data_IF_926566012143
#
_entry.id   IF_926566012143
#
_cell.length_a   1.000
_cell.length_b   1.000
_cell.length_c   1.000
_cell.angle_alpha   90.00
_cell.angle_beta   90.00
_cell.angle_gamma   90.00
#
_symmetry.space_group_name_H-M   'P 1'
#
loop_
_entity.id
_entity.type
_entity.pdbx_description
1 polymer ?
#
# COMPACT_ATOMS: atom_id res chain seq x y z
N UNK A 1 15.17 7.54 -44.05
CA UNK A 1 16.21 7.41 -43.04
C UNK A 1 15.11 7.23 -42.09
N UNK A 2 14.64 6.14 -41.37
CA UNK A 2 13.76 6.17 -40.31
C UNK A 2 15.03 6.49 -39.40
N UNK A 3 14.65 7.78 -38.60
CA UNK A 3 15.33 8.27 -37.59
C UNK A 3 15.53 7.47 -36.30
N UNK A 4 16.58 7.10 -35.97
CA UNK A 4 16.30 6.02 -34.83
C UNK A 4 15.96 6.59 -33.87
N UNK A 5 14.72 6.61 -32.84
CA UNK A 5 14.46 7.04 -32.03
C UNK A 5 14.81 6.99 -30.71
N UNK A 6 16.31 5.56 -30.60
CA UNK A 6 17.16 5.79 -29.90
C UNK A 6 17.98 6.44 -29.77
N UNK A 7 18.17 7.45 -30.68
CA UNK A 7 19.45 8.51 -30.57
C UNK A 7 18.66 9.85 -29.71
N UNK A 8 17.35 9.51 -29.55
CA UNK A 8 16.57 11.01 -28.99
C UNK A 8 17.43 11.23 -26.97
N UNK A 9 17.49 12.50 -26.82
CA UNK A 9 18.07 12.43 -25.47
C UNK A 9 16.56 11.70 -24.19
N UNK A 10 17.24 11.63 -23.17
CA UNK A 10 16.88 10.72 -22.06
C UNK A 10 15.30 11.41 -21.98
N UNK A 11 15.22 12.77 -22.33
CA UNK A 11 13.96 13.94 -21.18
C UNK A 11 13.20 13.90 -22.21
N UNK A 12 13.73 13.71 -23.70
CA UNK A 12 12.14 13.67 -24.86
C UNK A 12 11.56 12.13 -24.99
N UNK A 13 12.44 10.66 -24.66
CA UNK A 13 12.11 9.64 -24.51
C UNK A 13 11.18 9.43 -23.10
N UNK A 14 11.55 9.87 -22.05
CA UNK A 14 10.24 9.88 -20.95
C UNK A 14 9.02 10.91 -21.21
N UNK A 15 9.61 12.02 -22.13
CA UNK A 15 8.15 12.97 -22.65
C UNK A 15 7.60 12.02 -23.36
N UNK A 16 7.54 11.04 -24.19
CA UNK A 16 7.20 10.31 -25.06
C UNK A 16 6.41 9.20 -24.26
N UNK A 17 7.44 8.46 -23.67
CA UNK A 17 6.60 7.30 -22.84
C UNK A 17 6.02 7.64 -21.64
N UNK A 18 5.66 9.22 -21.51
CA UNK A 18 4.47 9.54 -20.21
C UNK A 18 3.44 9.12 -20.82
N UNK A 19 3.14 9.32 -21.90
CA UNK A 19 1.86 9.29 -22.76
C UNK A 19 1.02 7.66 -22.53
N UNK A 20 2.37 6.56 -22.66
CA UNK A 20 2.19 5.10 -22.75
C UNK A 20 1.04 4.54 -21.63
N UNK A 21 0.71 3.67 -21.57
CA UNK A 21 -0.14 2.62 -20.55
C UNK A 21 0.83 2.36 -20.22
N UNK A 22 0.51 1.95 -19.54
CA UNK A 22 2.01 0.92 -18.12
C UNK A 22 2.31 -0.35 -19.42
N UNK A 23 1.21 -0.89 -20.10
CA UNK A 23 1.49 -2.45 -20.87
C UNK A 23 2.47 -2.28 -21.83
N UNK A 24 1.91 -0.86 -22.30
CA UNK A 24 2.59 -0.53 -23.70
C UNK A 24 4.37 0.38 -23.26
N UNK A 25 4.24 0.97 -21.79
CA UNK A 25 5.63 0.82 -21.03
C UNK A 25 6.13 -0.21 -21.27
N UNK A 26 5.52 -1.46 -20.72
CA UNK A 26 6.57 -2.61 -20.53
C UNK A 26 6.82 -3.26 -21.71
N UNK A 27 6.52 -3.58 -22.63
CA UNK A 27 6.53 -3.66 -24.22
C UNK A 27 7.32 -2.89 -24.77
N UNK A 28 7.25 -1.14 -24.37
CA UNK A 28 8.91 -0.79 -24.76
C UNK A 28 10.00 -0.92 -24.47
N UNK A 29 9.85 -0.91 -23.39
CA UNK A 29 10.77 -1.46 -22.28
C UNK A 29 12.00 -2.79 -22.85
N UNK A 30 11.42 -3.83 -23.34
CA UNK A 30 12.25 -5.03 -24.03
C UNK A 30 12.43 -4.80 -25.13
N UNK A 31 12.51 -3.56 -25.87
CA UNK A 31 13.03 -2.96 -27.16
C UNK A 31 14.93 -2.78 -27.18
N UNK A 32 15.41 -2.04 -26.13
CA UNK A 32 16.93 -1.63 -26.13
C UNK A 32 16.99 -2.05 -24.50
N UNK A 33 18.53 -2.03 -24.28
CA UNK A 33 18.69 -1.43 -22.89
C UNK A 33 18.90 -0.37 -21.90
N UNK A 34 19.12 0.91 -23.47
CA UNK A 34 18.54 2.30 -23.16
C UNK A 34 17.18 2.20 -22.62
N UNK A 35 15.88 1.85 -23.68
CA UNK A 35 14.49 2.10 -23.23
C UNK A 35 14.28 1.13 -22.05
N UNK A 36 15.15 -0.01 -21.46
CA UNK A 36 14.47 -0.09 -20.01
C UNK A 36 15.16 0.57 -19.30
N UNK A 37 16.43 1.24 -19.40
CA UNK A 37 16.84 2.63 -18.21
C UNK A 37 15.93 3.47 -18.49
N UNK A 38 15.19 4.10 -19.28
CA UNK A 38 14.50 5.24 -19.12
C UNK A 38 13.23 4.64 -18.70
N UNK A 39 13.12 3.61 -18.47
CA UNK A 39 11.77 3.17 -17.91
C UNK A 39 11.86 3.04 -16.41
N UNK A 40 12.97 3.09 -15.32
CA UNK A 40 13.09 3.20 -14.52
C UNK A 40 12.94 5.00 -14.03
N UNK A 41 12.71 5.77 -14.79
CA UNK A 41 12.27 7.34 -14.35
C UNK A 41 11.21 7.09 -13.72
N UNK A 42 11.57 7.56 -12.28
CA UNK A 42 10.13 7.42 -11.03
C UNK A 42 8.94 7.78 -12.15
N UNK A 43 9.11 9.01 -12.58
CA UNK A 43 7.82 9.50 -13.75
C UNK A 43 7.22 8.69 -14.42
N UNK A 44 7.62 7.12 -15.04
CA UNK A 44 7.41 6.20 -15.67
C UNK A 44 6.69 5.72 -14.69
N UNK A 45 7.25 5.21 -13.40
CA UNK A 45 7.29 4.33 -12.80
C UNK A 45 5.47 4.50 -11.51
N UNK A 46 5.22 5.82 -11.15
CA UNK A 46 4.50 6.74 -10.35
C UNK A 46 2.68 6.13 -10.52
N UNK A 47 2.62 4.93 -11.63
CA UNK A 47 1.23 4.80 -11.67
C UNK A 47 1.84 3.15 -12.09
N UNK A 48 2.17 2.35 -11.76
CA UNK A 48 2.65 1.46 -11.43
C UNK A 48 2.44 0.23 -10.83
N UNK A 49 1.12 -0.44 -10.63
CA UNK A 49 0.67 -0.89 -9.41
C UNK A 49 1.13 -2.59 -9.32
N UNK A 50 2.51 -2.56 -7.96
CA UNK A 50 2.78 -3.87 -7.94
C UNK A 50 2.16 -4.83 -7.13
N UNK A 51 1.83 -5.76 -7.61
CA UNK A 51 0.27 -7.06 -7.10
C UNK A 51 1.25 -8.07 -6.28
N UNK A 52 1.12 -8.63 -5.19
CA UNK A 52 1.40 -9.42 -4.75
C UNK A 52 0.56 -10.36 -4.15
N UNK A 53 0.60 -11.52 -4.36
CA UNK A 53 -0.89 -12.87 -4.13
C UNK A 53 -0.11 -14.16 -4.00
N UNK A 54 -0.79 -14.57 -3.16
CA UNK A 54 -0.62 -16.10 -3.10
C UNK A 54 0.77 -16.22 -1.79
N UNK A 55 1.56 -17.10 -2.34
CA UNK A 55 3.19 -17.50 -1.48
C UNK A 55 3.85 -16.39 -2.18
N UNK A 56 4.37 -15.56 -1.92
CA UNK A 56 5.41 -14.58 -2.58
C UNK A 56 6.83 -14.26 -2.05
N UNK A 57 7.32 -15.69 -1.20
CA UNK A 57 8.64 -15.57 -0.71
C UNK A 57 10.04 -15.17 -1.84
N UNK A 58 10.01 -16.06 -2.56
CA UNK A 58 10.88 -16.27 -3.76
C UNK A 58 10.70 -14.59 -4.42
N UNK A 59 9.12 -14.27 -4.65
CA UNK A 59 9.16 -12.70 -5.35
C UNK A 59 9.90 -11.55 -4.65
N UNK A 60 9.69 -11.61 -3.39
CA UNK A 60 10.18 -10.96 -2.43
C UNK A 60 11.73 -10.94 -2.50
N UNK A 61 12.55 -11.81 -2.41
CA UNK A 61 13.64 -12.41 -2.93
C UNK A 61 14.34 -11.60 -4.06
N UNK A 62 13.66 -11.51 -5.55
CA UNK A 62 13.76 -10.80 -6.41
C UNK A 62 13.49 -9.58 -6.47
N UNK A 63 12.45 -8.94 -6.01
CA UNK A 63 12.07 -7.61 -5.62
C UNK A 63 13.58 -7.03 -4.74
N UNK A 64 14.10 -7.66 -4.00
CA UNK A 64 15.31 -6.80 -3.06
C UNK A 64 16.48 -6.92 -3.93
N UNK A 65 16.27 -7.32 -5.38
CA UNK A 65 17.64 -7.02 -5.92
C UNK A 65 17.26 -6.40 -7.55
N UNK A 66 15.75 -5.67 -7.26
CA UNK A 66 15.50 -4.28 -7.99
C UNK A 66 15.76 -3.53 -7.95
N UNK A 67 16.68 -2.53 -8.84
CA UNK A 67 17.07 -1.23 -8.94
C UNK A 67 15.93 -0.30 -8.71
N UNK A 68 14.81 -0.78 -9.46
CA UNK A 68 13.84 -0.07 -9.55
C UNK A 68 12.36 0.80 -8.47
N UNK A 69 12.55 2.08 -8.17
CA UNK A 69 11.43 2.43 -7.14
C UNK A 69 10.37 2.81 -7.58
N UNK A 70 9.23 1.65 -7.14
CA UNK A 70 8.31 2.05 -7.08
C UNK A 70 7.14 1.83 -6.29
N UNK A 71 6.14 3.12 -6.14
CA UNK A 71 5.17 3.77 -5.58
C UNK A 71 4.23 3.40 -4.51
N UNK A 72 3.31 2.42 -5.24
CA UNK A 72 2.31 1.51 -5.17
C UNK A 72 2.28 -0.16 -5.03
N UNK A 73 2.22 -0.43 -4.04
CA UNK A 73 2.26 -2.14 -3.82
C UNK A 73 0.82 -2.53 -2.98
N UNK A 74 0.48 -3.79 -3.64
CA UNK A 74 -0.81 -4.20 -3.15
C UNK A 74 -0.46 -5.80 -2.95
N UNK A 75 -0.92 -6.11 -1.51
CA UNK A 75 -0.73 -7.30 -0.93
C UNK A 75 -2.38 -8.23 -0.89
N UNK A 76 -2.39 -9.08 -1.81
CA UNK A 76 -4.22 -10.05 -1.71
C UNK A 76 -4.16 -10.87 -1.38
N UNK A 77 -3.96 -11.56 -0.21
CA UNK A 77 -4.42 -12.86 0.15
C UNK A 77 -2.68 -13.37 0.52
N UNK A 78 -2.21 -12.66 1.05
CA UNK A 78 -1.18 -13.06 1.60
C UNK A 78 -0.45 -13.17 3.54
N UNK A 79 0.02 -14.47 3.16
CA UNK A 79 0.57 -14.24 4.76
C UNK A 79 1.29 -13.33 5.46
N UNK A 80 1.31 -12.50 6.16
CA UNK A 80 2.40 -11.64 6.54
C UNK A 80 3.30 -11.92 7.80
N UNK A 81 4.27 -12.77 6.84
CA UNK A 81 5.40 -13.36 7.71
C UNK A 81 6.87 -12.46 8.12
N UNK A 82 7.48 -12.83 9.19
CA UNK A 82 8.96 -12.00 9.08
C UNK A 82 9.46 -11.85 7.96
N UNK A 83 10.04 -12.29 7.43
CA UNK A 83 10.61 -11.94 5.93
C UNK A 83 9.57 -10.80 4.76
N UNK A 84 8.58 -11.06 5.29
CA UNK A 84 7.24 -9.90 4.63
C UNK A 84 7.34 -8.96 5.40
N UNK A 85 7.62 -8.50 6.43
CA UNK A 85 8.11 -7.54 7.60
C UNK A 85 9.03 -6.60 7.28
N UNK A 86 10.25 -7.79 7.43
CA UNK A 86 11.50 -7.15 7.12
C UNK A 86 11.85 -6.29 5.71
N UNK A 87 10.99 -7.01 4.47
CA UNK A 87 10.73 -6.19 3.26
C UNK A 87 10.06 -4.84 3.06
N UNK A 88 8.30 -4.93 4.07
CA UNK A 88 8.07 -3.57 4.20
C UNK A 88 8.92 -2.65 4.94
N UNK A 89 9.76 -3.28 6.12
CA UNK A 89 10.92 -2.14 6.67
C UNK A 89 11.68 -1.36 5.86
N UNK A 90 12.37 -2.47 4.98
CA UNK A 90 13.59 -2.00 4.19
C UNK A 90 13.02 -0.60 2.67
N UNK A 91 11.94 -1.11 2.76
CA UNK A 91 10.88 -0.45 1.48
C UNK A 91 10.14 0.80 1.75
N UNK A 92 9.78 0.94 3.36
CA UNK A 92 8.76 1.78 3.92
C UNK A 92 8.65 3.29 3.49
N UNK A 93 10.08 4.05 3.58
CA UNK A 93 10.24 4.64 2.75
C UNK A 93 9.98 5.72 1.10
N UNK A 94 9.98 4.02 0.45
CA UNK A 94 9.40 4.28 -1.02
C UNK A 94 8.11 4.41 -1.12
N UNK A 95 7.03 3.53 -0.46
CA UNK A 95 5.76 3.25 -0.50
C UNK A 95 5.18 5.06 -0.44
N UNK A 96 4.35 5.05 -1.45
CA UNK A 96 3.13 6.40 -1.47
C UNK A 96 1.64 5.94 -1.20
N UNK A 97 1.63 5.02 -1.81
CA UNK A 97 0.25 3.77 -1.35
C UNK A 97 0.49 2.14 -1.44
N UNK A 98 -0.31 1.64 -0.09
CA UNK A 98 0.18 0.60 0.07
C UNK A 98 -1.36 0.04 0.98
N UNK A 99 -1.64 -0.92 -0.06
CA UNK A 99 -2.63 -1.89 0.03
C UNK A 99 -2.80 -3.40 0.56
N UNK A 100 -3.73 -3.63 1.81
CA UNK A 100 -3.87 -5.49 2.14
C UNK A 100 -5.22 -5.38 2.02
N UNK A 101 -5.17 -6.75 1.24
CA UNK A 101 -6.87 -7.10 1.68
C UNK A 101 -6.93 -8.65 1.29
N UNK A 102 -7.43 -9.27 2.35
CA UNK A 102 -7.55 -10.77 2.99
C UNK A 102 -6.24 -11.25 3.29
N UNK A 103 -5.82 -10.16 3.67
CA UNK A 103 -4.23 -10.53 4.50
C UNK A 103 -4.17 -11.04 5.80
N UNK A 104 -3.50 -12.17 6.32
CA UNK A 104 -3.06 -12.79 7.78
C UNK A 104 -2.11 -12.80 8.23
N UNK A 105 -1.55 -12.22 9.49
CA UNK A 105 -0.69 -12.05 10.79
C UNK A 105 -0.78 -13.80 10.42
N UNK A 106 0.86 -14.28 10.43
CA UNK A 106 1.31 -15.32 10.13
C UNK A 106 0.98 -15.83 12.34
N UNK A 107 0.78 -16.82 12.61
CA UNK A 107 0.75 -17.14 13.88
C UNK A 107 1.85 -17.94 14.64
N UNK A 108 2.57 -17.63 13.72
CA UNK A 108 4.23 -18.66 14.30
C UNK A 108 4.71 -17.59 15.18
N UNK A 109 4.62 -17.49 16.67
CA UNK A 109 5.08 -17.42 17.68
C UNK A 109 6.75 -16.97 18.07
N UNK A 110 6.75 -17.75 16.98
CA UNK A 110 8.87 -18.00 17.16
C UNK A 110 9.65 -16.72 15.79
N UNK A 111 8.12 -15.87 14.71
CA UNK A 111 9.02 -14.51 14.29
C UNK A 111 9.08 -13.51 15.43
N UNK A 112 10.09 -13.58 15.60
CA UNK A 112 10.78 -12.37 16.57
C UNK A 112 10.21 -10.59 15.28
N UNK A 113 10.35 -10.83 14.02
CA UNK A 113 10.46 -10.13 13.67
C UNK A 113 8.66 -8.87 13.36
N UNK A 114 7.77 -9.99 14.07
CA UNK A 114 6.39 -9.47 14.07
C UNK A 114 6.19 -8.77 15.24
N UNK A 115 6.63 -8.54 16.26
CA UNK A 115 6.90 -7.67 17.51
C UNK A 115 7.05 -6.24 16.95
N UNK A 116 7.61 -6.13 15.95
CA UNK A 116 8.90 -5.28 15.76
C UNK A 116 7.65 -4.40 14.28
N UNK A 117 6.94 -2.94 14.70
CA UNK A 117 6.43 -2.48 14.09
C UNK A 117 7.14 -1.91 12.66
N UNK A 118 6.10 -1.38 11.59
CA UNK A 118 7.02 -0.88 10.41
C UNK A 118 7.10 0.85 11.27
N UNK A 119 8.55 0.82 11.20
CA UNK A 119 8.57 2.34 12.02
C UNK A 119 9.12 3.10 10.66
N UNK A 120 8.19 4.08 10.14
CA UNK A 120 8.99 5.33 8.91
C UNK A 120 7.98 5.03 8.17
N UNK A 121 6.99 4.68 7.36
CA UNK A 121 6.01 5.23 6.53
C UNK A 121 6.25 6.18 6.02
N UNK A 122 7.31 7.07 6.24
CA UNK A 122 7.45 8.68 5.82
C UNK A 122 6.50 9.04 4.61
N UNK A 123 6.51 8.86 3.62
CA UNK A 123 6.08 8.83 2.49
C UNK A 123 4.48 8.48 2.00
N UNK A 124 4.24 7.81 2.94
CA UNK A 124 2.47 7.04 2.53
C UNK A 124 1.52 8.12 2.90
N UNK A 125 0.77 8.12 1.60
CA UNK A 125 -0.41 8.89 1.77
C UNK A 125 -2.00 7.98 1.81
N UNK A 126 -1.65 6.58 1.32
CA UNK A 126 -2.95 5.90 1.22
C UNK A 126 -2.23 4.86 1.94
N UNK A 127 -3.27 4.29 2.48
CA UNK A 127 -2.67 2.65 3.61
C UNK A 127 -4.65 2.48 3.08
N UNK A 128 -4.52 1.29 2.30
CA UNK A 128 -5.95 0.56 2.67
C UNK A 128 -5.69 -0.57 3.16
N UNK A 129 -6.75 -1.21 4.27
CA UNK A 129 -6.00 -2.71 4.58
C UNK A 129 -7.79 -3.14 5.13
N UNK A 130 -8.06 -3.97 3.78
CA UNK A 130 -9.33 -4.61 3.48
C UNK A 130 -9.26 -6.29 4.79
N UNK A 131 -10.07 -6.36 5.26
CA UNK A 131 -10.40 -7.61 5.86
C UNK A 131 -9.25 -7.98 6.18
N UNK A 132 -8.53 -7.49 7.06
CA UNK A 132 -7.38 -8.47 7.40
C UNK A 132 -6.76 -7.07 8.59
N UNK A 133 -6.25 -7.53 9.32
CA UNK A 133 -5.83 -7.16 11.13
C UNK A 133 -4.02 -7.06 11.48
N UNK A 134 -3.95 -5.94 10.62
CA UNK A 134 -2.68 -5.66 10.22
C UNK A 134 -2.09 -4.42 10.62
N UNK A 135 -3.45 -3.44 10.78
CA UNK A 135 -2.76 -1.84 11.00
C UNK A 135 -2.06 -1.81 12.53
N UNK A 136 -1.95 -2.73 13.20
CA UNK A 136 -1.32 -2.82 14.34
C UNK A 136 0.24 -2.74 13.95
N UNK A 137 0.37 -3.00 12.96
CA UNK A 137 2.23 -3.66 12.45
C UNK A 137 2.62 -1.89 11.88
N UNK A 138 1.76 -0.98 11.82
CA UNK A 138 2.15 0.40 11.50
C UNK A 138 2.03 1.36 12.78
N UNK A 139 3.46 1.89 13.21
CA UNK A 139 3.57 3.17 13.79
C UNK A 139 3.23 4.32 13.92
N UNK A 140 4.26 5.21 12.85
CA UNK A 140 3.65 6.30 12.46
C UNK A 140 3.75 6.39 10.87
N UNK A 141 2.82 7.39 10.72
CA UNK A 141 2.41 7.53 9.41
C UNK A 141 1.97 9.01 9.16
N UNK A 142 2.95 9.93 9.07
CA UNK A 142 2.90 11.29 9.61
C UNK A 142 2.27 12.38 8.65
N UNK A 143 2.77 11.78 6.75
CA UNK A 143 1.92 12.07 5.78
C UNK A 143 0.65 11.52 5.07
N UNK A 144 -0.10 10.31 6.13
CA UNK A 144 -1.20 9.89 5.77
C UNK A 144 -2.28 10.57 5.59
N UNK A 145 -2.90 10.75 4.35
CA UNK A 145 -4.25 11.70 4.11
C UNK A 145 -5.59 10.59 3.76
N UNK A 146 -5.11 9.52 3.70
CA UNK A 146 -6.02 8.39 3.53
C UNK A 146 -5.86 7.16 4.08
N UNK A 147 -6.90 6.81 5.13
CA UNK A 147 -6.53 5.36 5.83
C UNK A 147 -8.02 4.91 5.24
N UNK A 148 -8.26 3.48 5.13
CA UNK A 148 -9.21 2.65 4.69
C UNK A 148 -8.78 1.00 5.71
N UNK A 149 -9.72 0.94 6.57
CA UNK A 149 -9.89 -0.15 7.72
C UNK A 149 -10.97 -0.85 7.47
N UNK A 150 -11.81 -0.82 6.73
CA UNK A 150 -13.01 -1.61 5.90
C UNK A 150 -12.59 -3.31 6.50
N UNK A 151 -13.69 -3.93 7.30
CA UNK A 151 -13.74 -5.03 7.31
C UNK A 151 -12.72 -5.69 8.08
N UNK A 152 -11.90 -4.72 8.66
CA UNK A 152 -10.46 -5.18 9.47
C UNK A 152 -11.19 -5.42 10.87
N UNK A 153 -11.06 -6.72 11.12
CA UNK A 153 -11.36 -7.35 12.55
C UNK A 153 -10.39 -7.08 13.34
N UNK A 154 -9.91 -6.92 14.44
CA UNK A 154 -8.75 -6.27 15.39
C UNK A 154 -8.41 -4.71 15.26
N UNK A 155 -9.41 -4.20 15.51
CA UNK A 155 -9.65 -2.67 15.63
C UNK A 155 -9.76 -2.13 16.63
N UNK A 156 -8.93 -2.49 17.49
CA UNK A 156 -8.66 -1.74 18.81
C UNK A 156 -9.13 0.03 19.10
N UNK A 157 -9.87 -0.02 20.40
CA UNK A 157 -9.17 1.24 20.71
C UNK A 157 -7.82 2.02 20.76
N UNK A 158 -7.53 0.94 21.48
CA UNK A 158 -5.74 0.92 21.51
C UNK A 158 -5.06 0.85 20.20
N UNK A 159 -5.42 0.38 19.08
CA UNK A 159 -5.02 0.45 17.89
C UNK A 159 -5.36 2.14 17.24
N UNK A 160 -6.52 2.08 17.15
CA UNK A 160 -7.04 3.95 16.64
C UNK A 160 -6.30 4.81 17.79
N UNK A 161 -6.02 4.96 18.96
CA UNK A 161 -5.63 6.10 19.78
C UNK A 161 -4.20 6.00 18.85
N UNK A 162 -3.27 4.56 19.06
CA UNK A 162 -2.12 5.22 18.78
C UNK A 162 -2.28 5.59 17.02
N UNK A 163 -3.02 5.27 16.43
CA UNK A 163 -2.78 5.42 15.10
C UNK A 163 -2.98 7.13 14.94
N UNK A 164 -4.33 7.93 15.66
CA UNK A 164 -4.66 8.88 15.88
C UNK A 164 -3.35 9.95 16.42
N UNK A 165 -2.83 9.63 17.48
CA UNK A 165 -1.25 10.38 17.82
C UNK A 165 -0.33 10.22 16.36
N UNK A 166 -0.41 9.41 15.46
CA UNK A 166 0.75 9.85 14.09
C UNK A 166 0.03 10.12 12.76
N UNK A 167 -1.48 10.31 12.49
CA UNK A 167 -1.56 10.26 11.46
C UNK A 167 -2.23 12.20 11.36
N UNK A 168 -1.55 13.13 11.30
CA UNK A 168 -1.68 14.67 11.80
C UNK A 168 -2.58 14.86 10.55
N UNK A 169 -2.29 14.55 9.24
CA UNK A 169 -2.73 14.73 7.96
C UNK A 169 -3.97 14.18 7.36
N UNK A 170 -4.80 13.42 7.77
CA UNK A 170 -5.45 12.50 7.83
C UNK A 170 -6.60 13.03 7.34
N UNK A 171 -6.66 13.32 5.96
CA UNK A 171 -8.36 13.66 5.34
C UNK A 171 -9.59 12.79 4.61
N UNK A 172 -9.45 11.74 4.84
CA UNK A 172 -10.14 10.79 4.68
C UNK A 172 -10.43 9.55 5.68
N UNK A 173 -10.67 9.02 6.37
CA UNK A 173 -11.21 7.80 7.06
C UNK A 173 -11.99 7.03 6.45
N UNK A 174 -11.86 5.81 6.28
CA UNK A 174 -13.03 4.99 5.93
C UNK A 174 -12.80 3.34 6.90
N UNK A 175 -13.88 3.51 7.34
CA UNK A 175 -14.30 2.87 8.50
C UNK A 175 -15.42 1.84 8.13
N UNK A 176 -15.44 0.51 8.42
CA UNK A 176 -16.60 -0.31 8.48
C UNK A 176 -16.33 -2.00 8.67
N UNK A 177 -17.34 -2.39 9.33
CA UNK A 177 -17.41 -3.44 10.41
C UNK A 177 -17.37 -4.61 9.68
N UNK A 178 -16.53 -5.81 10.19
CA UNK A 178 -16.18 -6.81 9.49
C UNK A 178 -17.29 -7.73 9.87
N UNK A 179 -18.04 -7.65 11.40
CA UNK A 179 -19.59 -8.30 11.84
C UNK A 179 -20.73 -7.69 12.09
N UNK A 180 -21.33 -8.31 11.61
CA UNK A 180 -23.07 -7.93 11.87
C UNK A 180 -23.14 -7.08 13.28
N UNK A 181 -23.86 -6.17 13.39
CA UNK A 181 -23.98 -5.56 14.40
C UNK A 181 -24.46 -6.40 15.88
N UNK A 182 -23.86 -6.47 17.07
CA UNK A 182 -24.37 -6.86 17.84
C UNK A 182 -24.89 -5.31 18.38
N UNK A 183 -26.30 -4.92 18.95
CA UNK A 183 -26.90 -3.68 18.70
C UNK A 183 -26.74 -2.51 19.34
N UNK A 184 -25.48 -2.38 20.21
CA UNK A 184 -24.82 -1.71 20.79
C UNK A 184 -23.48 -1.11 20.84
N UNK A 185 -22.57 -1.66 20.18
CA UNK A 185 -21.39 -1.59 19.69
C UNK A 185 -21.38 0.13 18.59
N UNK A 186 -21.30 1.32 19.69
CA UNK A 186 -21.11 2.56 19.41
C UNK A 186 -19.32 2.76 19.66
N UNK A 187 -18.80 3.48 18.71
CA UNK A 187 -17.71 3.78 18.51
C UNK A 187 -17.16 5.06 17.97
N UNK A 188 -17.06 6.08 19.27
CA UNK A 188 -16.92 7.31 18.91
C UNK A 188 -15.57 8.27 19.06
N UNK A 189 -15.42 8.46 17.77
CA UNK A 189 -14.52 9.06 17.37
C UNK A 189 -14.15 10.81 17.57
N UNK A 190 -13.02 10.90 18.29
CA UNK A 190 -12.44 12.37 18.71
C UNK A 190 -11.41 12.51 17.87
N UNK A 191 -11.33 13.67 16.89
CA UNK A 191 -10.52 13.77 16.26
C UNK A 191 -10.50 15.40 16.26
N UNK A 192 -9.21 15.94 16.17
CA UNK A 192 -8.75 17.22 16.55
C UNK A 192 -9.22 18.56 15.62
N UNK A 193 -10.04 19.04 15.93
CA UNK A 193 -10.46 20.71 15.46
C UNK A 193 -10.38 20.81 13.51
N UNK A 194 -10.02 19.74 12.90
CA UNK A 194 -10.27 19.97 11.48
C UNK A 194 -11.06 19.14 10.84
N UNK A 195 -11.90 19.73 10.10
CA UNK A 195 -13.65 19.04 9.48
C UNK A 195 -12.94 17.31 8.75
N UNK A 196 -13.30 16.06 9.07
CA UNK A 196 -12.99 15.10 8.99
C UNK A 196 -13.66 14.46 7.96
N UNK A 197 -13.73 14.55 7.09
CA UNK A 197 -14.95 13.36 6.36
C UNK A 197 -14.80 11.98 6.29
N UNK A 198 -15.51 11.71 7.49
CA UNK A 198 -15.90 9.92 8.03
C UNK A 198 -16.86 9.31 6.85
N UNK A 199 -16.62 8.62 5.90
CA UNK A 199 -17.70 8.13 5.16
C UNK A 199 -18.10 6.57 6.05
N UNK A 200 -18.89 6.60 6.24
CA UNK A 200 -20.04 5.38 6.88
C UNK A 200 -20.18 4.63 5.76
N UNK A 201 -19.93 2.97 5.79
CA UNK A 201 -21.23 2.90 4.49
C UNK A 201 -22.34 2.44 4.85
N UNK A 202 -22.81 2.28 3.67
CA UNK A 202 -24.40 2.43 3.71
C UNK A 202 -24.57 1.16 4.03
N UNK A 203 -25.81 0.64 4.92
CA UNK A 203 -25.89 -0.95 5.73
C UNK A 203 -26.05 -1.77 4.45
N UNK A 204 -25.03 -2.34 4.30
CA UNK A 204 -25.12 -3.67 3.18
C UNK A 204 -26.19 -4.89 3.62
N UNK A 205 -27.37 -4.35 3.71
CA UNK A 205 -28.60 -5.83 4.11
C UNK A 205 -27.71 -7.37 3.30
N UNK A 206 -27.41 -7.83 4.19
CA UNK A 206 -27.14 -9.48 4.00
C UNK A 206 -28.32 -10.09 4.20
N UNK A 207 -28.92 -10.40 2.88
CA UNK A 207 -29.80 -11.24 2.28
C UNK A 207 -29.64 -13.01 2.92
N UNK A 208 -30.09 -13.30 4.21
CA UNK A 208 -29.46 -14.83 4.49
C UNK A 208 -29.81 -15.44 3.19
N UNK A 209 -29.06 -16.36 2.27
CA UNK A 209 -29.56 -17.07 1.39
C UNK A 209 -28.92 -18.87 2.27
#
# INVERSE_FOLDING_TARGET
MARDISSLPPEVLIGVFQFLDVHSRLKASLVSKTWLQIMDYPRLLSDVKIKFSGEIEETIKCFSRMTRHFQWFSFCRVIISGPLVEFLKNYSSQFVILSFSNCKVSDDKSESGLQDKILHCNNLRILDVFNSDIASLFATLPNLTELNLRLSSGLSDYVISNLSKSISKLEILLLGASEVYKEDASKTFYVNEKEMKIILPKKVCLSRA
#
